data_IF_693973115974
#
_entry.id   IF_693973115974
#
_cell.length_a   1.000
_cell.length_b   1.000
_cell.length_c   1.000
_cell.angle_alpha   90.00
_cell.angle_beta   90.00
_cell.angle_gamma   90.00
#
_symmetry.space_group_name_H-M   'P 1'
#
loop_
_entity.id
_entity.type
_entity.pdbx_description
1 polymer ?
#
# COMPACT_ATOMS: atom_id res chain seq x y z
N UNK A 1 3.90 -15.01 18.19
CA UNK A 1 4.12 -15.83 17.02
C UNK A 1 6.05 -15.18 16.75
N UNK A 2 6.48 -16.34 16.82
CA UNK A 2 8.40 -16.29 17.02
C UNK A 2 8.65 -16.04 15.50
N UNK A 3 9.07 -15.06 14.93
CA UNK A 3 9.76 -15.07 13.88
C UNK A 3 11.41 -14.32 13.99
N UNK A 4 11.76 -15.43 13.56
CA UNK A 4 13.44 -15.47 13.02
C UNK A 4 13.89 -14.53 11.78
N UNK A 5 13.60 -13.67 12.26
CA UNK A 5 14.08 -11.87 11.51
C UNK A 5 15.66 -11.74 11.17
N UNK A 6 16.09 -11.40 9.99
CA UNK A 6 17.43 -10.53 9.69
C UNK A 6 18.28 -11.24 9.78
N UNK A 7 19.17 -12.24 8.83
CA UNK A 7 20.73 -12.59 8.49
C UNK A 7 20.97 -11.20 7.88
N UNK A 8 21.64 -10.35 8.78
CA UNK A 8 22.40 -9.16 8.50
C UNK A 8 23.89 -9.92 8.54
N UNK A 9 24.20 -10.06 7.16
CA UNK A 9 25.63 -10.25 6.87
C UNK A 9 26.50 -9.24 7.51
N UNK A 10 27.08 -9.07 8.63
CA UNK A 10 27.88 -8.29 8.80
C UNK A 10 29.61 -8.87 8.47
N UNK A 11 30.26 -8.38 7.84
CA UNK A 11 31.32 -8.70 7.30
C UNK A 11 32.56 -7.85 8.71
N UNK A 12 32.70 -8.73 8.93
CA UNK A 12 34.12 -8.12 10.34
C UNK A 12 35.08 -9.10 9.42
N UNK A 13 35.94 -7.94 8.38
CA UNK A 13 36.85 -8.71 7.76
C UNK A 13 38.62 -9.06 8.96
N UNK A 14 38.51 -9.78 9.83
CA UNK A 14 39.34 -9.99 10.81
C UNK A 14 38.80 -11.66 10.89
N UNK A 15 39.88 -12.31 10.24
CA UNK A 15 39.39 -14.23 10.34
C UNK A 15 38.08 -14.67 9.51
N UNK A 16 37.58 -14.59 8.81
CA UNK A 16 36.73 -15.28 7.51
C UNK A 16 35.75 -16.46 7.76
N UNK A 17 35.34 -16.15 9.63
CA UNK A 17 34.04 -16.39 9.92
C UNK A 17 32.99 -15.80 9.49
N UNK A 18 32.23 -15.93 8.95
CA UNK A 18 30.41 -14.86 8.75
C UNK A 18 29.42 -15.62 10.50
N UNK A 19 29.50 -14.37 11.25
CA UNK A 19 28.60 -14.59 12.11
C UNK A 19 27.15 -13.69 11.72
N UNK A 20 26.27 -15.18 11.79
CA UNK A 20 25.08 -14.39 11.61
C UNK A 20 24.56 -14.14 12.88
N UNK A 21 23.91 -13.00 12.97
CA UNK A 21 23.06 -12.26 14.21
C UNK A 21 21.98 -12.42 14.35
N UNK A 22 21.15 -13.64 14.80
CA UNK A 22 20.30 -13.66 14.84
C UNK A 22 18.87 -12.32 15.49
N UNK A 23 18.13 -11.41 15.16
CA UNK A 23 16.99 -10.66 16.45
C UNK A 23 15.98 -11.40 16.26
N UNK A 24 15.07 -11.69 16.97
CA UNK A 24 13.96 -11.97 17.02
C UNK A 24 13.07 -10.53 17.59
N UNK A 25 12.10 -10.46 17.32
CA UNK A 25 11.31 -9.26 17.13
C UNK A 25 9.57 -10.03 17.60
N UNK A 26 9.14 -9.31 18.95
CA UNK A 26 7.69 -10.14 19.02
C UNK A 26 7.34 -9.22 19.01
N UNK A 27 5.79 -9.13 17.86
CA UNK A 27 4.85 -8.12 17.44
C UNK A 27 3.28 -8.59 17.38
N UNK A 28 2.68 -7.97 17.30
CA UNK A 28 1.06 -8.75 17.57
C UNK A 28 0.80 -9.13 15.98
N UNK A 29 0.98 -8.02 15.22
CA UNK A 29 0.81 -7.93 14.03
C UNK A 29 2.30 -7.26 12.53
N UNK A 30 2.39 -8.77 11.61
CA UNK A 30 3.64 -9.04 11.19
C UNK A 30 2.53 -8.27 9.63
N UNK A 31 3.08 -7.00 9.04
CA UNK A 31 3.18 -6.82 7.76
C UNK A 31 4.24 -6.81 6.48
N UNK A 32 3.81 -7.29 6.12
CA UNK A 32 5.64 -7.85 5.13
C UNK A 32 5.72 -7.19 3.98
N UNK A 33 6.23 -6.08 3.22
CA UNK A 33 6.15 -5.14 2.26
C UNK A 33 5.74 -3.72 2.41
N UNK A 34 6.07 -3.05 2.74
CA UNK A 34 5.24 -1.34 2.29
C UNK A 34 4.83 -0.72 1.43
N UNK A 35 4.62 -2.14 0.23
CA UNK A 35 4.03 -1.09 -0.88
C UNK A 35 2.28 -0.63 -0.29
N UNK A 36 1.40 -0.25 -1.56
CA UNK A 36 0.26 0.20 -1.06
C UNK A 36 -0.53 -0.37 -0.24
N UNK A 37 -0.93 -1.79 -0.60
CA UNK A 37 -1.32 -2.52 0.86
C UNK A 37 -1.24 -2.60 2.01
N UNK A 38 0.09 -2.87 2.22
CA UNK A 38 1.03 -2.40 3.86
C UNK A 38 1.13 -1.25 3.89
N UNK A 39 0.95 -0.07 3.37
CA UNK A 39 0.73 1.04 3.48
C UNK A 39 -0.35 1.15 4.54
N UNK A 40 -1.30 1.00 3.55
CA UNK A 40 -2.82 0.91 4.34
C UNK A 40 -3.25 0.20 5.38
N UNK A 41 -3.10 -0.91 5.53
CA UNK A 41 -2.54 -1.64 6.69
C UNK A 41 -2.30 -1.13 8.12
N UNK A 42 -0.93 -0.93 7.50
CA UNK A 42 -0.18 0.11 8.93
C UNK A 42 -1.00 1.36 9.14
N UNK A 43 -1.41 1.97 8.07
CA UNK A 43 -2.51 2.84 8.85
C UNK A 43 -3.59 2.81 9.72
N UNK A 44 -4.43 1.53 9.11
CA UNK A 44 -5.15 1.31 10.03
C UNK A 44 -5.14 0.74 11.26
N UNK A 45 -4.11 0.23 11.34
CA UNK A 45 -3.71 -0.90 12.63
C UNK A 45 -2.82 0.25 13.68
N UNK A 46 -1.92 0.84 13.25
CA UNK A 46 -1.30 2.00 13.93
C UNK A 46 -2.41 3.10 14.40
N UNK A 47 -3.63 2.79 14.68
CA UNK A 47 -5.02 3.39 15.26
C UNK A 47 -5.15 2.85 16.21
N UNK A 48 -4.84 1.68 16.35
CA UNK A 48 -5.18 0.70 17.85
C UNK A 48 -3.73 0.82 18.42
N UNK A 49 -4.36 1.63 20.03
CA UNK A 49 -2.61 1.56 20.90
C UNK A 49 -2.68 0.06 21.83
N UNK A 50 -3.43 -0.30 21.22
CA UNK A 50 -3.54 -2.03 22.15
C UNK A 50 -2.85 -2.85 21.49
N UNK A 51 -2.38 -2.54 19.40
CA UNK A 51 -1.61 -3.78 19.31
C UNK A 51 -0.05 -3.40 18.81
N UNK A 52 0.90 -4.14 18.68
CA UNK A 52 2.16 -4.28 18.54
C UNK A 52 2.44 -4.22 16.80
N UNK A 53 2.41 -3.49 16.15
CA UNK A 53 2.33 -3.62 14.71
C UNK A 53 4.10 -3.16 14.05
N UNK A 54 4.41 -4.09 13.59
CA UNK A 54 5.76 -4.33 12.68
C UNK A 54 5.41 -4.36 11.45
N UNK A 55 6.05 -3.43 10.18
CA UNK A 55 6.37 -3.36 8.87
C UNK A 55 7.66 -3.77 8.55
N UNK A 56 7.44 -4.65 7.51
CA UNK A 56 9.08 -5.16 7.17
C UNK A 56 9.41 -4.93 5.92
N UNK A 57 9.87 -4.11 5.49
CA UNK A 57 10.09 -3.48 3.73
C UNK A 57 11.44 -4.00 3.26
N UNK A 58 11.40 -4.65 2.53
CA UNK A 58 12.67 -4.71 1.71
C UNK A 58 14.04 -3.53 1.28
N UNK A 59 13.11 -2.84 0.47
CA UNK A 59 13.45 -1.70 0.25
C UNK A 59 12.99 0.14 0.54
N UNK A 60 13.21 1.00 0.16
CA UNK A 60 12.90 1.87 0.93
C UNK A 60 11.39 2.03 0.96
N UNK A 61 10.35 2.40 2.10
CA UNK A 61 9.05 2.59 1.57
C UNK A 61 8.25 3.53 1.32
N UNK A 62 9.84 4.53 1.07
CA UNK A 62 9.04 5.50 0.05
C UNK A 62 8.95 5.64 -0.94
N UNK A 63 9.69 4.96 -1.85
CA UNK A 63 9.78 4.53 -3.20
C UNK A 63 9.60 2.98 -3.80
N UNK A 64 9.37 2.45 -2.06
CA UNK A 64 8.75 0.62 -3.14
C UNK A 64 7.30 0.80 -3.52
N UNK A 65 7.31 -0.66 -4.24
CA UNK A 65 5.92 -0.93 -4.68
C UNK A 65 5.41 -0.11 -6.08
N UNK A 66 4.47 -0.51 -6.66
CA UNK A 66 4.12 -0.26 -7.62
C UNK A 66 4.01 1.41 -7.98
N UNK A 67 3.00 2.29 -6.96
CA UNK A 67 2.47 3.88 -7.02
C UNK A 67 4.06 4.49 -6.78
N UNK A 68 5.24 3.58 -6.56
CA UNK A 68 6.40 4.47 -6.37
C UNK A 68 6.94 4.93 -7.78
N UNK A 69 6.30 5.12 -9.12
CA UNK A 69 6.34 5.62 -10.19
C UNK A 69 5.69 6.87 -10.55
N UNK A 70 4.44 7.05 -9.25
CA UNK A 70 3.21 7.64 -9.51
C UNK A 70 2.75 7.21 -10.57
N UNK A 71 1.52 8.05 -10.55
CA UNK A 71 -0.05 7.67 -11.38
C UNK A 71 -1.20 8.80 -11.82
N UNK A 72 -1.36 8.88 -12.52
CA UNK A 72 -2.45 10.12 -12.85
C UNK A 72 -3.69 9.39 -13.08
N UNK A 73 -4.21 8.51 -12.45
CA UNK A 73 -5.78 8.48 -12.41
C UNK A 73 -5.46 7.43 -11.55
N UNK A 74 -7.02 7.20 -10.73
CA UNK A 74 -7.27 5.95 -10.20
C UNK A 74 -8.19 4.92 -10.83
N UNK A 75 -8.30 4.26 -11.27
CA UNK A 75 -8.30 3.05 -12.31
C UNK A 75 -9.96 2.14 -11.94
N UNK A 76 -9.82 2.30 -10.26
CA UNK A 76 -11.11 1.70 -9.51
C UNK A 76 -11.58 2.74 -8.48
N UNK A 77 -13.18 3.30 -9.20
CA UNK A 77 -13.69 4.09 -9.02
C UNK A 77 -15.51 3.96 -9.22
N UNK A 78 -16.23 3.85 -8.47
CA UNK A 78 -17.66 4.45 -8.74
C UNK A 78 -18.03 5.74 -9.22
N UNK A 79 -18.03 5.81 -10.73
CA UNK A 79 -18.43 7.40 -10.99
C UNK A 79 -19.78 7.76 -10.79
N UNK A 80 -19.95 9.08 -10.77
CA UNK A 80 -21.43 9.15 -10.46
C UNK A 80 -22.37 8.82 -11.64
N UNK A 81 -23.39 8.08 -11.01
CA UNK A 81 -24.78 7.54 -11.98
C UNK A 81 -24.36 5.75 -12.54
N UNK A 82 -23.34 5.35 -11.52
CA UNK A 82 -22.59 4.36 -11.84
C UNK A 82 -23.13 2.90 -10.54
N UNK A 83 -23.25 1.90 -10.50
CA UNK A 83 -23.39 1.54 -9.51
C UNK A 83 -22.17 0.17 -9.52
N UNK A 84 -22.24 -0.38 -7.91
CA UNK A 84 -21.24 -1.63 -7.85
C UNK A 84 -21.10 -2.37 -9.01
N UNK A 85 -22.34 -3.12 -9.55
CA UNK A 85 -22.02 -4.06 -10.15
C UNK A 85 -21.20 -3.58 -11.76
N UNK A 86 -21.41 -2.63 -12.21
CA UNK A 86 -20.89 -2.14 -13.34
C UNK A 86 -19.56 -2.11 -13.44
N UNK A 87 -18.74 -1.93 -12.25
CA UNK A 87 -17.03 -2.16 -12.34
C UNK A 87 -16.85 -3.81 -11.83
N UNK A 88 -18.01 -4.81 -11.48
CA UNK A 88 -17.87 -6.28 -11.34
C UNK A 88 -17.61 -6.68 -12.51
N UNK A 89 -18.79 -5.98 -12.83
CA UNK A 89 -18.84 -6.74 -14.86
C UNK A 89 -17.91 -6.06 -16.03
N UNK A 90 -17.16 -4.96 -15.48
CA UNK A 90 -16.12 -4.60 -16.22
C UNK A 90 -15.12 -5.35 -15.88
N UNK A 91 -15.16 -5.56 -14.50
CA UNK A 91 -13.44 -6.60 -14.04
C UNK A 91 -14.15 -8.32 -15.16
N UNK A 92 -15.15 -8.32 -14.92
CA UNK A 92 -15.49 -9.98 -15.68
C UNK A 92 -15.33 -9.82 -17.02
N UNK A 93 -15.62 -8.83 -18.03
CA UNK A 93 -15.29 -8.91 -19.12
C UNK A 93 -13.87 -8.51 -19.87
N UNK A 94 -13.27 -7.97 -18.40
CA UNK A 94 -11.87 -7.31 -19.09
C UNK A 94 -10.75 -8.78 -18.26
N UNK A 95 -11.09 -10.02 -18.24
CA UNK A 95 -10.80 -11.06 -17.50
C UNK A 95 -11.81 -12.18 -18.30
N UNK A 96 -12.14 -12.28 -19.15
CA UNK A 96 -12.60 -13.33 -20.11
C UNK A 96 -13.65 -13.82 -19.09
N UNK A 97 -14.43 -13.69 -17.95
CA UNK A 97 -15.39 -14.47 -16.55
C UNK A 97 -14.20 -14.86 -15.59
N UNK A 98 -12.80 -14.82 -15.50
CA UNK A 98 -12.10 -15.29 -15.23
C UNK A 98 -11.98 -14.60 -13.64
N UNK A 99 -13.06 -14.15 -12.64
CA UNK A 99 -12.80 -13.92 -11.64
C UNK A 99 -13.99 -14.33 -10.38
N UNK A 100 -13.21 -13.77 -9.48
CA UNK A 100 -14.10 -13.76 -8.02
C UNK A 100 -14.85 -12.57 -7.83
N UNK A 101 -16.23 -12.95 -8.17
CA UNK A 101 -16.94 -11.77 -8.11
C UNK A 101 -17.64 -11.12 -6.99
N UNK A 102 -17.85 -12.52 -5.70
CA UNK A 102 -17.89 -11.87 -4.56
C UNK A 102 -17.26 -11.04 -4.03
N UNK A 103 -15.56 -11.20 -4.50
CA UNK A 103 -14.63 -10.19 -3.71
C UNK A 103 -14.40 -9.10 -4.67
N UNK A 104 -14.93 -8.94 -5.69
CA UNK A 104 -14.75 -7.75 -6.55
C UNK A 104 -15.95 -7.20 -6.28
N UNK A 105 -16.89 -7.40 -5.75
CA UNK A 105 -18.02 -6.64 -4.73
C UNK A 105 -17.81 -6.09 -4.09
N UNK A 106 -17.75 -7.23 -3.10
CA UNK A 106 -16.89 -6.82 -1.86
C UNK A 106 -15.83 -5.37 -1.72
N UNK A 107 -15.22 -5.12 -3.05
CA UNK A 107 -13.63 -4.45 -2.92
C UNK A 107 -14.18 -2.96 -3.24
N UNK A 108 -15.75 -3.53 -4.21
CA UNK A 108 -16.54 -2.44 -4.75
C UNK A 108 -17.33 -1.36 -3.93
N UNK A 109 -17.55 -1.96 -2.87
CA UNK A 109 -18.10 -0.93 -1.68
C UNK A 109 -17.52 0.15 -1.43
N UNK A 110 -16.05 -0.32 -1.52
CA UNK A 110 -14.84 0.20 -0.50
C UNK A 110 -14.04 1.35 -1.45
N UNK A 111 -14.38 1.31 -2.83
CA UNK A 111 -13.39 2.14 -3.51
C UNK A 111 -13.82 3.69 -3.52
N UNK A 112 -14.99 4.47 -3.75
CA UNK A 112 -14.81 5.54 -3.40
C UNK A 112 -14.78 6.01 -1.50
N UNK A 113 -14.52 5.34 -0.60
CA UNK A 113 -14.00 5.62 0.40
C UNK A 113 -13.09 5.53 1.07
N UNK A 114 -12.24 4.57 0.40
CA UNK A 114 -10.48 4.43 0.19
C UNK A 114 -9.86 5.92 -0.80
N UNK A 115 -10.80 6.33 -1.88
CA UNK A 115 -10.46 7.56 -2.69
C UNK A 115 -10.08 8.61 -1.93
N UNK A 116 -11.05 8.57 -0.90
CA UNK A 116 -11.39 9.70 -0.13
C UNK A 116 -10.26 10.08 1.09
N UNK A 117 -10.16 8.87 1.87
CA UNK A 117 -8.96 8.47 2.43
C UNK A 117 -7.81 8.85 1.78
N UNK A 118 -7.59 8.71 0.63
CA UNK A 118 -6.38 9.18 0.38
C UNK A 118 -6.27 10.61 -0.22
N UNK A 119 -7.05 11.47 -0.65
CA UNK A 119 -7.44 12.96 -0.68
C UNK A 119 -7.55 13.33 0.65
N UNK A 120 -7.94 13.13 1.89
CA UNK A 120 -7.33 13.31 3.00
C UNK A 120 -6.27 13.84 3.67
N UNK A 121 -5.23 12.35 2.84
CA UNK A 121 -4.32 12.28 3.42
C UNK A 121 -3.25 13.07 2.43
N UNK A 122 -3.81 13.91 1.55
CA UNK A 122 -2.91 14.89 1.10
C UNK A 122 -3.36 14.69 -0.86
N UNK A 123 -3.48 13.07 -1.64
CA UNK A 123 -3.44 13.19 -2.11
C UNK A 123 -4.30 14.55 -3.39
N UNK A 124 -3.51 14.91 -4.34
CA UNK A 124 -4.12 15.46 -5.30
C UNK A 124 -5.79 14.69 -5.96
N UNK A 125 -6.82 15.19 -6.11
CA UNK A 125 -7.55 14.60 -7.12
C UNK A 125 -8.24 15.84 -7.89
N UNK A 126 -8.09 15.75 -9.02
CA UNK A 126 -8.78 16.89 -10.25
C UNK A 126 -10.30 17.01 -9.70
N UNK A 127 -10.46 18.49 -9.46
CA UNK A 127 -11.99 18.69 -9.58
C UNK A 127 -12.44 20.05 -10.55
N UNK A 128 -14.42 19.44 -11.03
CA UNK A 128 -14.59 20.24 -12.01
C UNK A 128 -14.96 21.49 -11.35
N UNK A 129 -15.79 22.41 -12.26
CA UNK A 129 -16.45 23.45 -11.81
C UNK A 129 -17.30 23.50 -10.86
N UNK A 130 -17.94 21.67 -10.79
CA UNK A 130 -18.69 21.64 -9.88
C UNK A 130 -18.11 21.24 -8.22
N UNK A 131 -17.38 21.04 -8.27
CA UNK A 131 -16.49 20.13 -7.07
C UNK A 131 -16.33 18.71 -7.21
N UNK A 132 -16.97 18.01 -8.39
CA UNK A 132 -16.92 16.75 -8.91
C UNK A 132 -15.72 15.82 -9.10
N UNK A 133 -15.44 15.29 -8.84
CA UNK A 133 -13.84 14.32 -9.43
C UNK A 133 -14.42 14.19 -11.15
N UNK A 134 -12.94 14.55 -11.67
CA UNK A 134 -12.74 14.48 -12.87
C UNK A 134 -13.21 13.58 -13.64
N UNK A 135 -14.08 12.71 -13.75
CA UNK A 135 -13.87 11.26 -14.67
C UNK A 135 -13.09 11.16 -15.86
N UNK A 136 -12.63 10.04 -15.73
CA UNK A 136 -12.02 9.62 -17.33
C UNK A 136 -12.82 8.17 -17.45
N UNK A 137 -13.92 8.19 -18.70
CA UNK A 137 -14.77 7.38 -18.60
C UNK A 137 -15.11 6.79 -17.44
N UNK A 138 -15.78 5.80 -17.37
CA UNK A 138 -16.62 4.80 -16.20
C UNK A 138 -16.66 4.53 -15.00
N UNK A 139 -15.10 4.49 -14.95
CA UNK A 139 -14.71 4.03 -14.09
C UNK A 139 -13.31 4.38 -13.05
N UNK A 140 -12.75 5.29 -13.36
CA UNK A 140 -11.55 5.91 -13.51
C UNK A 140 -11.72 7.83 -13.18
N UNK A 141 -10.84 7.89 -11.99
CA UNK A 141 -10.76 9.72 -11.58
C UNK A 141 -9.50 10.48 -12.24
N UNK A 142 -9.38 11.68 -12.74
CA UNK A 142 -7.52 12.16 -12.59
C UNK A 142 -7.10 12.38 -11.54
N UNK A 143 -5.75 11.96 -11.26
CA UNK A 143 -5.46 12.45 -9.92
C UNK A 143 -3.78 13.23 -10.75
N UNK A 144 -3.43 13.96 -9.40
CA UNK A 144 -1.75 14.60 -9.60
C UNK A 144 -0.97 13.28 -8.28
N UNK A 145 -1.33 12.31 -8.63
CA UNK A 145 -0.32 11.02 -7.62
C UNK A 145 1.23 11.38 -8.60
N UNK A 146 2.13 11.60 -8.77
CA UNK A 146 3.38 11.98 -8.42
C UNK A 146 4.01 11.48 -7.39
N UNK A 147 3.45 12.31 -6.33
CA UNK A 147 3.95 11.70 -4.95
C UNK A 147 2.98 10.84 -3.66
N UNK A 148 2.34 10.04 -4.58
CA UNK A 148 1.22 9.16 -4.02
C UNK A 148 2.28 8.19 -2.89
N UNK A 149 2.94 7.85 -3.24
CA UNK A 149 3.69 6.81 -2.44
C UNK A 149 4.40 7.51 -1.26
N UNK A 150 5.12 8.80 -1.67
CA UNK A 150 5.91 9.60 -0.77
C UNK A 150 4.26 9.77 0.66
N UNK A 151 3.23 10.44 -0.08
CA UNK A 151 2.25 10.71 1.14
C UNK A 151 1.57 9.07 1.76
N UNK A 152 1.58 8.14 1.16
CA UNK A 152 1.27 6.82 2.28
C UNK A 152 2.59 6.60 3.17
N UNK A 153 3.63 7.29 3.12
CA UNK A 153 4.83 6.49 3.30
C UNK A 153 4.73 7.44 4.56
N UNK A 154 4.75 8.74 4.72
CA UNK A 154 4.61 9.55 5.71
C UNK A 154 3.46 9.48 6.50
N UNK A 155 2.14 9.13 5.84
CA UNK A 155 1.27 8.47 6.75
C UNK A 155 1.39 8.02 7.76
N UNK A 156 2.09 6.48 7.31
CA UNK A 156 2.51 5.69 7.89
C UNK A 156 3.27 5.76 9.38
N UNK A 157 4.70 7.39 8.97
CA UNK A 157 5.78 6.91 9.93
C UNK A 157 4.76 7.74 10.75
N UNK A 158 3.35 8.64 10.75
CA UNK A 158 2.65 9.11 11.74
C UNK A 158 1.96 8.37 13.02
N UNK A 159 1.85 7.23 12.09
CA UNK A 159 1.42 5.97 13.43
C UNK A 159 2.26 5.57 14.46
N UNK A 160 1.72 4.96 15.47
CA UNK A 160 2.27 4.49 16.56
C UNK A 160 2.50 2.86 15.93
N UNK A 161 3.94 2.54 15.28
CA UNK A 161 4.33 1.11 14.86
C UNK A 161 5.63 1.08 14.66
N UNK A 162 6.27 -0.33 14.39
CA UNK A 162 7.56 0.07 14.04
C UNK A 162 7.80 -0.13 12.99
N UNK A 163 8.72 0.02 12.10
CA UNK A 163 9.17 0.12 10.42
C UNK A 163 10.82 -0.03 10.76
N UNK A 164 10.90 -1.44 9.94
CA UNK A 164 12.56 -1.90 9.57
C UNK A 164 12.28 -1.84 8.33
N UNK A 165 13.43 -1.62 7.65
CA UNK A 165 14.17 -1.54 6.11
C UNK A 165 15.18 -2.72 6.06
N UNK A 166 14.61 -4.06 5.55
CA UNK A 166 15.75 -4.95 5.12
C UNK A 166 16.04 -4.72 4.06
N UNK A 167 17.42 -4.22 4.05
CA UNK A 167 18.17 -4.33 2.58
C UNK A 167 18.47 -5.42 2.31
N UNK A 168 18.02 -6.20 1.23
CA UNK A 168 19.28 -6.94 0.45
C UNK A 168 20.82 -6.91 -0.13
N UNK A 169 21.86 -7.43 0.64
CA UNK A 169 22.92 -6.55 -0.08
C UNK A 169 22.82 -6.96 -2.00
N UNK A 170 23.02 -5.12 -2.09
CA UNK A 170 23.13 -5.06 -3.36
C UNK A 170 24.13 -6.11 -4.39
N UNK A 171 23.90 -7.30 -4.75
CA UNK A 171 25.39 -8.05 -6.01
C UNK A 171 25.79 -7.00 -7.03
N UNK A 172 26.62 -6.29 -6.57
CA UNK A 172 28.10 -5.52 -7.31
C UNK A 172 28.41 -6.61 -8.62
#
# INVERSE_FOLDING_TARGET
>A
MEIDFARRLCRNMQGGTWRLKNRIIDTDVLIIGGGTAGCFAGITLGKKKDLDVLIVEKANIVRSGCLAAGVNAINAYITKGRVLQDYVDYCKKDADGIVREDLLLSMSERLNHVTKVMEDLGLVILKDENGDYVARGNRNIKINGENIKPILADAVKKQDLSLIHISEPTRH
#
